data_IF_883232063887
#
_entry.id   IF_883232063887
#
_cell.length_a   1.000
_cell.length_b   1.000
_cell.length_c   1.000
_cell.angle_alpha   90.00
_cell.angle_beta   90.00
_cell.angle_gamma   90.00
#
_symmetry.space_group_name_H-M   'P 1'
#
loop_
_entity.id
_entity.type
_entity.pdbx_description
1 polymer ?
#
# COMPACT_ATOMS: atom_id res chain seq x y z
N UNK A 1 -6.08 -8.98 -9.38
CA UNK A 1 -4.86 -8.44 -8.36
C UNK A 1 -5.11 -8.67 -6.88
N UNK A 2 -4.33 -8.15 -5.84
CA UNK A 2 -4.33 -8.52 -4.35
C UNK A 2 -6.07 -7.16 -3.96
N UNK A 3 -6.46 -6.92 -4.43
CA UNK A 3 -7.90 -5.82 -4.04
C UNK A 3 -8.73 -6.65 -4.63
N UNK A 4 -8.64 -7.76 -5.39
CA UNK A 4 -9.70 -8.60 -5.58
C UNK A 4 -10.22 -9.85 -4.34
N UNK A 5 -8.68 -10.34 -3.46
CA UNK A 5 -8.86 -10.88 -2.46
C UNK A 5 -9.34 -10.09 -1.18
N UNK A 6 -9.24 -8.27 -0.87
CA UNK A 6 -9.66 -7.88 -0.42
C UNK A 6 -11.04 -7.85 -0.46
N UNK A 7 -11.73 -7.81 -1.91
CA UNK A 7 -13.17 -7.40 -2.42
C UNK A 7 -13.63 -8.93 -2.02
N UNK A 8 -13.62 -9.88 -1.91
CA UNK A 8 -14.08 -11.08 -1.88
C UNK A 8 -14.11 -11.45 -0.11
N UNK A 9 -13.29 -10.89 0.40
CA UNK A 9 -13.49 -11.02 2.38
C UNK A 9 -14.50 -10.42 2.33
N UNK A 10 -14.35 -8.56 2.09
CA UNK A 10 -15.66 -8.00 2.27
C UNK A 10 -16.79 -8.46 2.07
N UNK A 11 -17.12 -9.06 1.19
CA UNK A 11 -18.47 -9.78 0.47
C UNK A 11 -18.74 -11.01 1.27
N UNK A 12 -17.85 -11.83 1.44
CA UNK A 12 -17.54 -13.23 2.63
C UNK A 12 -18.19 -12.59 3.99
N UNK A 13 -17.48 -11.11 4.14
CA UNK A 13 -17.90 -11.15 5.59
C UNK A 13 -19.36 -9.83 5.39
N UNK A 14 -19.47 -9.59 4.49
CA UNK A 14 -20.97 -8.07 4.58
C UNK A 14 -21.23 -8.75 2.77
N UNK A 15 -22.35 -10.13 3.30
CA UNK A 15 -22.92 -10.59 1.97
C UNK A 15 -24.10 -9.56 1.16
N UNK A 16 -24.21 -8.63 1.86
CA UNK A 16 -25.04 -7.65 1.21
C UNK A 16 -24.14 -6.13 0.30
N UNK A 17 -23.33 -6.34 0.67
CA UNK A 17 -22.21 -5.36 -0.13
C UNK A 17 -22.17 -5.84 -1.37
N UNK A 18 -22.28 -6.23 -2.07
CA UNK A 18 -22.11 -6.38 -3.76
C UNK A 18 -22.64 -8.11 -4.01
N UNK A 19 -23.23 -8.08 -5.54
CA UNK A 19 -23.93 -9.61 -5.69
C UNK A 19 -22.51 -10.14 -6.25
N UNK A 20 -22.68 -10.90 -6.71
CA UNK A 20 -21.77 -12.91 -7.13
C UNK A 20 -21.42 -13.58 -5.55
N UNK A 21 -20.59 -14.64 -6.28
CA UNK A 21 -20.18 -15.44 -5.19
C UNK A 21 -19.13 -16.12 -5.30
N UNK A 22 -18.28 -15.57 -6.17
CA UNK A 22 -16.81 -16.20 -6.55
C UNK A 22 -15.54 -15.03 -7.26
N UNK A 23 -14.13 -15.71 -7.22
CA UNK A 23 -13.36 -14.77 -8.08
C UNK A 23 -13.28 -13.73 -9.72
N UNK A 24 -14.14 -14.93 -9.96
CA UNK A 24 -14.64 -14.71 -11.37
C UNK A 24 -15.49 -13.05 -11.48
N UNK A 25 -16.47 -13.52 -10.95
CA UNK A 25 -17.72 -11.99 -10.94
C UNK A 25 -17.00 -10.56 -9.98
N UNK A 26 -16.12 -11.41 -9.17
CA UNK A 26 -15.60 -10.15 -7.82
C UNK A 26 -14.40 -8.77 -8.60
N UNK A 27 -14.27 -8.59 -9.91
CA UNK A 27 -13.80 -7.85 -10.60
C UNK A 27 -14.33 -6.73 -11.21
N UNK A 28 -15.97 -6.91 -11.93
CA UNK A 28 -16.72 -6.59 -12.18
C UNK A 28 -17.94 -6.07 -11.30
N UNK A 29 -18.03 -6.74 -10.18
CA UNK A 29 -18.83 -6.52 -8.75
C UNK A 29 -19.17 -5.16 -8.86
N UNK A 30 -20.20 -4.55 -8.54
CA UNK A 30 -20.65 -3.00 -7.93
C UNK A 30 -20.67 -3.47 -6.65
N UNK A 31 -19.82 -2.26 -5.43
CA UNK A 31 -20.19 -2.65 -4.20
C UNK A 31 -20.39 -1.53 -4.11
N UNK A 32 -21.83 -1.79 -3.46
CA UNK A 32 -22.67 -0.65 -2.15
C UNK A 32 -21.91 -0.47 -0.70
N UNK A 33 -21.05 0.74 -1.06
CA UNK A 33 -20.49 0.95 0.75
C UNK A 33 -21.66 0.98 1.66
N UNK A 34 -22.86 1.58 1.64
CA UNK A 34 -23.43 1.66 1.88
C UNK A 34 -24.05 0.63 3.10
N UNK A 35 -23.77 -0.46 2.52
CA UNK A 35 -24.24 -1.81 3.64
C UNK A 35 -23.12 -2.04 4.39
N UNK A 36 -21.61 -1.33 4.43
CA UNK A 36 -20.54 -1.70 4.90
C UNK A 36 -20.42 -1.22 6.33
N UNK A 37 -21.53 -0.41 7.44
CA UNK A 37 -21.57 0.02 8.72
C UNK A 37 -22.91 0.24 9.47
N UNK A 38 -24.09 -0.99 8.40
CA UNK A 38 -25.45 -0.97 9.08
C UNK A 38 -25.44 -1.43 10.44
N UNK A 39 -26.55 -0.90 11.41
CA UNK A 39 -26.95 -1.64 12.73
C UNK A 39 -26.81 -2.91 13.39
N UNK A 40 -27.75 -3.35 12.19
CA UNK A 40 -27.74 -4.98 12.00
C UNK A 40 -26.71 -5.97 11.60
N UNK A 41 -25.80 -5.58 10.80
CA UNK A 41 -24.48 -6.10 10.28
C UNK A 41 -23.78 -6.63 11.44
N UNK A 42 -23.55 -8.27 11.45
CA UNK A 42 -22.66 -8.66 12.01
C UNK A 42 -21.47 -8.51 12.57
N UNK A 43 -20.64 -8.03 11.23
CA UNK A 43 -19.76 -7.47 10.73
C UNK A 43 -19.75 -6.27 10.52
N UNK A 44 -18.52 -4.90 10.88
CA UNK A 44 -18.78 -3.49 10.21
C UNK A 44 -17.46 -3.00 9.97
N UNK A 45 -17.31 -2.37 8.86
CA UNK A 45 -16.04 -1.54 8.25
C UNK A 45 -16.47 -0.33 8.34
N UNK A 46 -16.14 0.55 8.84
CA UNK A 46 -16.16 2.42 8.99
C UNK A 46 -14.93 2.89 8.57
N UNK A 47 -15.66 3.31 7.38
CA UNK A 47 -15.24 4.09 6.60
C UNK A 47 -14.36 5.53 6.71
N UNK A 48 -13.70 6.42 6.53
CA UNK A 48 -13.88 7.63 7.13
C UNK A 48 -13.98 8.14 8.17
N UNK A 49 -13.12 7.23 8.93
CA UNK A 49 -12.51 7.02 10.61
C UNK A 49 -11.26 6.57 11.28
N UNK A 50 -10.70 7.73 11.33
CA UNK A 50 -8.95 7.58 11.38
C UNK A 50 -8.67 7.16 12.72
N UNK A 51 -8.52 6.37 13.49
CA UNK A 51 -7.98 6.23 14.69
C UNK A 51 -6.42 6.89 14.88
N UNK A 52 -6.91 7.53 16.58
CA UNK A 52 -5.78 8.00 17.03
C UNK A 52 -5.29 7.69 18.43
N UNK A 53 -5.90 7.00 19.22
CA UNK A 53 -5.16 6.52 20.32
C UNK A 53 -6.15 4.99 20.01
N UNK A 54 -5.21 4.17 20.80
CA UNK A 54 -5.74 2.74 21.56
C UNK A 54 -4.97 2.31 23.00
N UNK A 55 -6.04 2.18 23.49
CA UNK A 55 -5.52 2.04 25.31
C UNK A 55 -6.16 0.61 25.59
N UNK A 56 -5.86 -0.06 26.65
CA UNK A 56 -5.52 -1.20 27.47
C UNK A 56 -6.26 -0.63 28.67
N UNK A 57 -7.60 -0.70 29.24
CA UNK A 57 -8.49 -0.11 30.19
C UNK A 57 -8.23 -1.69 31.34
N UNK A 58 -8.40 -0.88 32.58
CA UNK A 58 -8.64 -1.58 33.51
C UNK A 58 -9.68 -3.03 34.23
N UNK A 59 -10.79 -3.15 32.89
CA UNK A 59 -11.66 -3.71 33.31
C UNK A 59 -11.48 -4.99 32.05
N UNK A 60 -9.75 -5.31 31.11
CA UNK A 60 -9.31 -6.15 30.23
C UNK A 60 -10.20 -5.99 29.47
N UNK A 61 -10.38 -4.65 28.90
CA UNK A 61 -11.09 -4.42 27.67
C UNK A 61 -10.01 -3.28 26.44
N UNK A 62 -10.50 -3.22 25.61
CA UNK A 62 -9.53 -1.88 24.67
C UNK A 62 -10.89 -0.73 24.47
N UNK A 63 -10.12 0.25 24.55
CA UNK A 63 -10.53 1.45 23.96
C UNK A 63 -10.23 1.93 22.67
N UNK A 64 -10.14 2.19 21.72
CA UNK A 64 -10.23 2.58 20.32
C UNK A 64 -10.95 4.60 20.04
N UNK A 65 -9.79 5.20 20.03
CA UNK A 65 -10.67 6.54 19.64
C UNK A 65 -10.00 7.40 18.74
N UNK A 66 -10.97 7.07 17.49
CA UNK A 66 -10.79 7.98 16.41
C UNK A 66 -11.68 9.13 16.21
N UNK A 67 -11.11 9.50 14.63
CA UNK A 67 -11.54 10.88 14.43
C UNK A 67 -12.77 10.14 13.20
N UNK A 68 -14.44 10.18 13.30
CA UNK A 68 -15.34 10.49 11.82
C UNK A 68 -15.15 11.50 11.08
N UNK A 69 -15.14 11.25 10.10
CA UNK A 69 -15.81 12.64 9.27
C UNK A 69 -16.41 12.68 7.84
N UNK A 70 -16.91 11.35 8.56
CA UNK A 70 -18.46 10.59 7.53
C UNK A 70 -19.50 11.76 7.16
N UNK A 71 -19.70 12.45 8.23
CA UNK A 71 -20.35 13.25 8.13
C UNK A 71 -20.30 14.89 7.23
N UNK A 72 -18.75 15.36 7.06
CA UNK A 72 -18.18 16.47 6.82
C UNK A 72 -17.52 17.01 7.66
N UNK A 73 -18.10 16.83 9.17
CA UNK A 73 -17.74 17.81 10.23
C UNK A 73 -16.84 16.49 11.08
N UNK A 74 -15.84 17.05 11.71
CA UNK A 74 -15.08 15.89 12.48
C UNK A 74 -15.60 15.88 13.99
N UNK A 75 -16.32 14.40 14.07
CA UNK A 75 -16.34 13.80 15.14
C UNK A 75 -15.47 12.89 16.16
N UNK A 76 -15.26 13.11 17.27
CA UNK A 76 -14.28 12.25 18.10
C UNK A 76 -15.74 11.14 18.63
N UNK A 77 -14.89 10.28 18.15
CA UNK A 77 -15.87 8.74 18.83
C UNK A 77 -15.01 7.70 19.69
N UNK A 78 -15.16 7.07 20.34
CA UNK A 78 -14.91 6.42 21.21
C UNK A 78 -15.51 4.63 21.13
N UNK A 79 -15.00 3.75 21.07
CA UNK A 79 -15.95 2.52 20.87
C UNK A 79 -14.63 1.56 21.94
N UNK A 80 -15.32 0.66 22.94
CA UNK A 80 -14.93 -0.07 23.39
C UNK A 80 -14.84 -1.61 23.42
N UNK A 81 -13.99 -2.32 23.06
CA UNK A 81 -13.81 -3.80 22.89
C UNK A 81 -13.17 -4.62 23.38
N UNK A 82 -13.53 -6.23 23.34
CA UNK A 82 -12.78 -7.07 24.37
C UNK A 82 -11.83 -7.03 23.92
N UNK A 83 -11.01 -6.81 22.82
CA UNK A 83 -10.34 -7.10 22.24
C UNK A 83 -9.64 -6.27 20.77
N UNK A 84 -8.43 -6.04 20.44
CA UNK A 84 -7.82 -5.48 19.39
C UNK A 84 -7.00 -5.89 18.82
N UNK A 85 -7.02 -5.51 17.49
CA UNK A 85 -5.93 -6.39 16.53
C UNK A 85 -5.74 -4.90 15.60
N UNK A 86 -4.13 -4.52 16.02
CA UNK A 86 -3.84 -3.11 14.77
C UNK A 86 -3.23 -4.04 13.29
N UNK A 87 -4.16 -3.38 12.18
CA UNK A 87 -3.37 -4.00 11.28
C UNK A 87 -3.04 -3.17 10.36
N UNK A 88 -2.36 -1.79 10.92
CA UNK A 88 -1.86 -0.47 10.48
C UNK A 88 -0.50 -0.72 10.46
N UNK A 89 0.15 -0.15 9.49
CA UNK A 89 1.83 0.81 9.47
C UNK A 89 2.51 0.11 11.01
N UNK A 90 3.41 -0.67 10.90
CA UNK A 90 3.93 -0.69 12.24
C UNK A 90 4.51 0.65 12.77
N UNK A 91 5.11 1.34 12.13
CA UNK A 91 5.37 2.41 12.33
C UNK A 91 4.78 3.85 12.77
N UNK A 92 3.44 3.69 12.93
CA UNK A 92 2.51 4.69 13.47
C UNK A 92 1.94 3.95 15.03
N UNK A 93 1.87 2.63 15.14
CA UNK A 93 1.62 2.08 15.90
C UNK A 93 2.16 2.85 17.36
N UNK A 94 3.57 2.97 17.73
CA UNK A 94 4.08 3.85 18.72
C UNK A 94 3.36 5.42 19.07
N UNK A 95 2.43 5.59 18.44
CA UNK A 95 1.91 6.93 18.06
C UNK A 95 0.49 6.80 18.90
N UNK A 96 -0.29 5.84 18.51
CA UNK A 96 -1.41 5.25 18.54
C UNK A 96 -1.34 4.69 20.06
N UNK A 97 -0.47 3.94 20.37
CA UNK A 97 -0.07 3.43 21.85
C UNK A 97 1.03 3.86 22.64
N UNK A 98 0.74 4.98 23.41
CA UNK A 98 1.99 5.57 23.75
C UNK A 98 2.57 5.11 25.13
N UNK A 99 1.93 3.92 25.80
CA UNK A 99 1.73 3.41 26.81
C UNK A 99 2.85 1.78 26.21
N UNK A 100 3.18 1.66 25.29
CA UNK A 100 4.54 0.18 24.60
C UNK A 100 5.81 0.64 25.30
N UNK A 101 6.14 -0.38 25.63
CA UNK A 101 7.74 -0.67 26.23
C UNK A 101 8.92 -0.04 25.30
N UNK A 102 9.75 1.11 25.65
CA UNK A 102 10.40 1.71 24.63
C UNK A 102 10.99 0.72 23.76
N UNK A 103 11.54 -0.84 24.72
CA UNK A 103 11.83 -2.00 23.50
C UNK A 103 10.92 -2.05 21.85
N UNK A 104 9.77 -2.26 22.82
CA UNK A 104 8.62 -2.58 21.07
C UNK A 104 8.71 -1.29 20.81
N UNK A 105 8.24 -0.21 21.20
CA UNK A 105 8.29 1.30 20.37
C UNK A 105 9.50 1.06 18.94
N UNK A 106 10.67 1.13 19.57
CA UNK A 106 11.96 0.94 19.10
C UNK A 106 11.63 -0.15 17.66
N UNK A 107 11.12 -1.46 18.40
CA UNK A 107 10.99 -2.52 17.00
C UNK A 107 10.24 -1.73 16.16
N UNK A 108 9.06 -1.71 16.15
CA UNK A 108 7.77 -1.07 15.62
C UNK A 108 8.43 0.08 14.79
N UNK A 109 8.77 1.04 15.30
CA UNK A 109 9.69 1.73 14.34
C UNK A 109 10.90 1.73 13.37
N UNK A 110 11.20 0.32 13.78
CA UNK A 110 12.62 0.11 13.06
C UNK A 110 12.49 0.22 11.07
N UNK A 111 11.18 -0.68 10.73
CA UNK A 111 10.78 -0.85 9.32
C UNK A 111 10.67 0.32 8.70
N UNK A 112 11.44 0.94 8.12
CA UNK A 112 11.72 2.48 7.09
C UNK A 112 11.11 1.82 6.09
N UNK A 113 10.08 2.05 5.31
CA UNK A 113 9.56 2.19 3.91
C UNK A 113 9.98 2.64 2.81
N UNK A 114 10.15 2.20 1.89
CA UNK A 114 10.52 2.61 0.42
C UNK A 114 9.52 3.70 -0.16
N UNK A 115 9.91 4.85 -0.36
CA UNK A 115 8.48 5.84 -1.43
C UNK A 115 8.45 5.33 -2.39
N UNK A 116 7.45 5.22 -3.15
CA UNK A 116 6.82 4.57 -4.47
C UNK A 116 6.27 5.51 -5.00
N UNK A 117 6.74 5.49 -6.44
CA UNK A 117 5.50 6.64 -7.59
C UNK A 117 4.72 5.31 -8.62
N UNK A 118 3.70 5.13 -8.47
CA UNK A 118 3.08 4.50 -9.60
C UNK A 118 2.29 5.18 -10.62
N UNK A 119 2.53 5.25 -12.16
CA UNK A 119 1.36 6.20 -12.56
C UNK A 119 0.87 5.38 -13.24
N UNK A 120 -0.22 6.02 -14.05
CA UNK A 120 -0.93 5.33 -15.16
C UNK A 120 -0.94 6.43 -16.30
N UNK A 121 -0.70 5.93 -17.34
CA UNK A 121 -0.56 6.89 -18.77
C UNK A 121 -1.57 6.38 -19.88
N UNK A 122 -2.64 7.09 -20.05
CA UNK A 122 -3.70 6.15 -20.83
C UNK A 122 -3.08 6.77 -21.84
N UNK A 123 -2.69 6.45 -23.46
CA UNK A 123 -2.38 6.53 -24.52
C UNK A 123 -3.80 6.57 -25.28
N UNK A 124 -3.75 7.39 -26.67
CA UNK A 124 -4.74 7.00 -27.79
C UNK A 124 -4.53 6.00 -27.86
N UNK A 125 -3.50 5.59 -28.62
CA UNK A 125 -3.55 4.60 -29.35
C UNK A 125 -2.43 3.38 -28.91
N UNK A 126 -2.67 2.88 -28.61
CA UNK A 126 -1.82 1.12 -28.19
C UNK A 126 -1.03 0.29 -29.18
N UNK A 127 -1.38 1.30 -30.57
CA UNK A 127 -0.45 0.80 -31.65
C UNK A 127 1.46 0.72 -31.56
N UNK A 128 1.74 1.36 -30.72
CA UNK A 128 2.93 2.44 -30.51
C UNK A 128 3.39 0.68 -29.61
N UNK A 129 2.61 -0.01 -28.65
CA UNK A 129 3.54 -1.03 -28.46
C UNK A 129 3.71 -2.06 -29.68
N UNK A 130 2.71 -2.35 -30.56
CA UNK A 130 3.10 -3.35 -31.65
C UNK A 130 4.23 -3.02 -32.32
N UNK A 131 4.48 -1.68 -32.76
CA UNK A 131 5.54 -0.95 -33.68
C UNK A 131 7.00 -1.37 -32.86
N UNK A 132 6.96 -1.57 -31.44
CA UNK A 132 8.24 -1.61 -30.53
C UNK A 132 8.38 -2.93 -30.74
N UNK A 133 7.40 -4.20 -30.61
CA UNK A 133 7.42 -5.57 -30.52
C UNK A 133 7.53 -5.80 -28.93
N UNK A 134 7.44 -4.33 -27.67
CA UNK A 134 8.17 -5.20 -26.18
C UNK A 134 7.09 -3.72 -25.71
N UNK A 135 6.65 -4.88 -24.69
CA UNK A 135 5.28 -4.12 -23.66
C UNK A 135 5.94 -3.96 -22.39
N UNK A 136 7.22 -4.06 -22.12
CA UNK A 136 7.69 -4.07 -20.73
C UNK A 136 9.67 -3.42 -20.90
N UNK A 137 9.77 -2.49 -20.70
CA UNK A 137 11.30 -1.90 -20.44
C UNK A 137 11.45 -1.25 -19.15
N UNK A 138 13.14 -1.60 -19.07
CA UNK A 138 13.85 -1.54 -18.32
C UNK A 138 14.61 -0.16 -18.34
N UNK A 139 14.51 0.74 -17.48
CA UNK A 139 15.33 1.82 -18.35
C UNK A 139 16.38 2.24 -17.19
N UNK A 140 17.41 2.02 -16.83
CA UNK A 140 18.41 2.38 -16.16
C UNK A 140 19.17 3.45 -16.35
N UNK A 141 18.95 4.00 -14.94
CA UNK A 141 19.55 5.43 -14.52
C UNK A 141 18.71 6.77 -15.54
N UNK A 142 17.39 6.46 -15.81
CA UNK A 142 16.30 7.24 -16.37
C UNK A 142 15.89 7.52 -14.99
N UNK A 143 14.18 9.07 -14.92
CA UNK A 143 13.78 8.92 -14.10
C UNK A 143 12.70 7.95 -13.47
N UNK A 144 12.17 7.28 -14.95
CA UNK A 144 11.31 6.19 -14.19
C UNK A 144 11.89 4.81 -14.67
N UNK A 145 12.22 4.38 -13.90
CA UNK A 145 13.16 3.00 -14.10
C UNK A 145 12.58 1.85 -14.83
N UNK A 146 11.42 1.71 -14.83
CA UNK A 146 10.14 0.56 -15.17
C UNK A 146 8.90 1.20 -15.78
N UNK A 147 8.57 0.89 -16.82
CA UNK A 147 7.61 1.45 -18.06
C UNK A 147 7.15 0.22 -18.67
N UNK A 148 6.01 -0.18 -18.38
CA UNK A 148 5.23 -1.69 -19.04
C UNK A 148 3.91 -1.35 -19.69
N UNK A 149 3.27 -2.03 -20.52
CA UNK A 149 1.59 -1.92 -20.55
C UNK A 149 0.99 -2.38 -18.96
N UNK A 150 0.02 -2.12 -18.64
CA UNK A 150 -0.53 -2.33 -17.50
C UNK A 150 -0.85 -3.91 -17.50
N UNK A 151 -0.38 -4.32 -16.64
CA UNK A 151 -1.33 -5.82 -16.31
C UNK A 151 -2.43 -6.22 -16.76
N UNK A 152 -2.52 -7.09 -17.56
CA UNK A 152 -3.89 -7.23 -18.11
C UNK A 152 -4.35 -8.56 -17.45
N UNK A 153 -5.42 -8.58 -16.87
CA UNK A 153 -6.23 -9.75 -16.20
C UNK A 153 -7.46 -10.38 -16.97
N UNK A 154 -7.46 -11.36 -18.07
CA UNK A 154 -8.83 -11.85 -18.20
C UNK A 154 -10.03 -12.56 -17.04
N UNK A 155 -10.96 -12.19 -16.70
CA UNK A 155 -12.00 -12.56 -15.98
C UNK A 155 -13.01 -12.17 -16.20
N UNK A 156 -14.40 -13.00 -16.43
CA UNK A 156 -15.36 -13.41 -16.34
C UNK A 156 -16.09 -12.41 -18.18
N UNK A 157 -16.81 -11.17 -18.08
CA UNK A 157 -16.48 -10.42 -19.21
C UNK A 157 -15.65 -9.11 -19.17
N UNK A 158 -14.15 -9.28 -18.71
CA UNK A 158 -13.29 -8.16 -18.76
C UNK A 158 -12.22 -8.92 -19.19
N UNK A 159 -11.78 -8.79 -20.34
CA UNK A 159 -11.24 -9.05 -21.39
C UNK A 159 -10.18 -8.03 -22.27
N UNK A 160 -9.71 -7.37 -21.82
CA UNK A 160 -8.80 -6.23 -22.32
C UNK A 160 -7.58 -6.79 -23.37
N UNK A 161 -8.00 -5.92 -24.33
CA UNK A 161 -6.59 -6.41 -25.46
C UNK A 161 -6.14 -5.38 -25.79
N UNK A 162 -4.49 -5.69 -26.59
CA UNK A 162 -3.66 -4.64 -26.95
C UNK A 162 -4.62 -4.42 -28.45
N UNK A 163 -4.58 -3.58 -29.04
CA UNK A 163 -4.68 -3.21 -30.42
C UNK A 163 -4.10 -1.90 -31.18
N UNK A 164 -3.67 -1.63 -32.12
CA UNK A 164 -3.90 -0.56 -32.81
C UNK A 164 -5.00 0.22 -32.75
N UNK A 165 -4.98 1.35 -32.94
CA UNK A 165 -6.22 2.30 -32.53
C UNK A 165 -7.29 2.41 -31.61
N UNK A 166 -6.64 1.45 -30.64
CA UNK A 166 -7.46 1.79 -29.20
C UNK A 166 -6.89 2.15 -28.26
N UNK A 167 -7.61 2.55 -27.20
CA UNK A 167 -6.54 3.17 -26.34
C UNK A 167 -5.76 2.12 -24.96
N UNK A 168 -4.60 2.89 -24.79
CA UNK A 168 -3.92 1.97 -24.21
C UNK A 168 -3.44 2.17 -22.42
N UNK A 169 -3.26 1.73 -21.64
CA UNK A 169 -2.69 1.83 -20.36
C UNK A 169 -1.15 1.57 -20.16
N UNK A 170 -0.26 2.37 -19.86
CA UNK A 170 0.98 2.03 -19.50
C UNK A 170 1.33 2.12 -18.12
N UNK A 171 1.92 1.72 -17.02
CA UNK A 171 1.91 0.84 -16.24
C UNK A 171 3.47 1.78 -15.74
N UNK A 172 3.88 2.72 -15.03
CA UNK A 172 5.05 3.45 -15.30
C UNK A 172 5.52 3.95 -13.31
N UNK A 173 6.89 3.10 -13.11
CA UNK A 173 7.30 3.08 -11.74
C UNK A 173 8.53 3.83 -11.77
N UNK A 174 8.49 4.42 -10.18
CA UNK A 174 9.98 5.05 -9.97
C UNK A 174 10.07 4.89 -8.50
N UNK A 175 10.91 4.34 -7.99
CA UNK A 175 11.74 4.70 -6.89
C UNK A 175 12.36 5.90 -6.07
N UNK A 176 12.12 6.79 -5.88
CA UNK A 176 12.95 8.33 -5.95
C UNK A 176 13.80 8.43 -4.40
N UNK A 177 14.63 7.44 -3.90
CA UNK A 177 15.95 7.41 -3.16
C UNK A 177 16.75 8.50 -3.81
N UNK A 178 16.70 10.07 -2.95
CA UNK A 178 17.70 10.47 -3.36
C UNK A 178 19.04 10.29 -3.51
N UNK A 179 20.01 10.88 -3.80
CA UNK A 179 21.37 10.18 -4.47
C UNK A 179 22.11 10.54 -2.79
N UNK A 180 22.71 9.09 -2.91
CA UNK A 180 23.66 9.38 -0.81
C UNK A 180 24.72 10.69 -1.06
N UNK A 181 24.56 11.04 -0.27
CA UNK A 181 25.55 12.29 0.20
C UNK A 181 27.03 11.87 0.43
N UNK A 182 27.94 11.42 -0.49
CA UNK A 182 29.10 11.39 -0.58
C UNK A 182 30.21 11.79 0.83
N UNK A 183 29.83 13.05 1.14
CA UNK A 183 30.17 13.62 1.85
C UNK A 183 29.58 13.44 3.79
N UNK A 184 28.56 12.42 3.55
CA UNK A 184 28.24 12.06 4.81
C UNK A 184 28.07 10.87 4.79
N UNK A 185 29.24 9.76 5.45
CA UNK A 185 30.11 8.71 5.44
C UNK A 185 28.73 7.82 6.22
N UNK A 186 28.28 8.40 7.10
CA UNK A 186 26.94 8.13 8.38
C UNK A 186 25.65 7.89 7.49
N UNK A 187 25.47 8.65 6.81
CA UNK A 187 23.92 8.23 5.93
C UNK A 187 23.94 6.94 5.77
N UNK A 188 22.97 6.13 6.60
CA UNK A 188 22.23 4.83 6.76
C UNK A 188 20.94 5.19 5.26
N UNK A 189 20.96 3.86 4.70
CA UNK A 189 19.39 3.32 3.73
C UNK A 189 18.34 4.26 3.94
N UNK A 190 18.04 3.88 5.42
CA UNK A 190 16.63 4.22 6.11
C UNK A 190 16.51 5.49 6.14
N UNK A 191 17.86 6.66 6.05
CA UNK A 191 17.95 8.24 5.76
C UNK A 191 17.83 8.26 4.40
N UNK A 192 17.80 7.85 3.30
CA UNK A 192 18.00 7.84 2.33
C UNK A 192 16.84 8.00 1.71
N UNK A 193 15.66 6.19 2.38
CA UNK A 193 14.30 6.21 2.05
C UNK A 193 13.36 7.42 3.21
N UNK A 194 13.81 8.20 3.82
CA UNK A 194 13.29 9.46 4.61
C UNK A 194 13.07 10.08 3.84
N UNK A 195 14.51 10.29 3.18
CA UNK A 195 15.07 12.06 2.22
C UNK A 195 14.09 11.79 0.99
N UNK A 196 13.62 10.34 0.57
CA UNK A 196 12.91 9.87 -0.85
C UNK A 196 11.68 10.45 -0.51
N UNK A 197 11.12 9.73 0.57
CA UNK A 197 9.45 10.19 0.89
C UNK A 197 9.39 11.72 0.85
N UNK A 198 10.48 12.44 1.96
CA UNK A 198 10.06 13.96 1.49
C UNK A 198 9.96 14.53 0.62
N UNK A 199 10.93 14.45 -0.74
CA UNK A 199 11.16 14.48 -1.58
C UNK A 199 9.81 14.11 -2.15
N UNK A 200 8.69 13.05 -2.42
CA UNK A 200 8.06 12.48 -2.98
C UNK A 200 6.77 13.50 -2.68
N UNK A 201 6.87 14.09 -1.14
CA UNK A 201 5.58 14.92 -1.13
C UNK A 201 5.70 16.47 -1.41
N UNK A 202 7.09 17.11 -1.67
CA UNK A 202 7.27 18.13 -2.43
C UNK A 202 7.09 18.59 -3.93
N UNK A 203 7.11 16.94 -4.58
CA UNK A 203 7.01 17.23 -6.14
C UNK A 203 5.70 17.66 -6.39
N UNK A 204 5.34 18.64 -7.60
CA UNK A 204 4.24 18.97 -7.88
C UNK A 204 3.68 18.12 -8.59
N UNK A 205 2.58 18.37 -9.34
CA UNK A 205 2.12 17.15 -10.72
C UNK A 205 3.22 17.17 -11.88
N UNK A 206 3.52 18.94 -12.39
CA UNK A 206 4.21 18.88 -13.35
C UNK A 206 6.00 18.14 -13.18
N UNK A 207 6.39 18.01 -12.19
CA UNK A 207 7.50 17.52 -11.82
C UNK A 207 7.40 15.76 -11.82
N UNK A 208 6.50 15.45 -11.99
CA UNK A 208 6.11 14.23 -12.28
C UNK A 208 5.76 14.24 -14.62
N UNK A 209 5.06 14.52 -14.40
CA UNK A 209 4.79 15.03 -16.00
C UNK A 209 5.74 15.16 -17.04
N UNK A 210 6.83 16.22 -16.65
CA UNK A 210 7.82 16.61 -17.61
C UNK A 210 8.77 15.50 -17.99
N UNK A 211 9.18 15.87 -16.80
CA UNK A 211 10.28 13.74 -17.02
C UNK A 211 9.32 12.99 -17.84
N UNK A 212 8.38 12.61 -17.59
CA UNK A 212 7.52 11.40 -18.26
C UNK A 212 7.43 11.43 -19.58
N UNK A 213 6.87 12.80 -20.07
CA UNK A 213 7.10 12.97 -21.62
C UNK A 213 7.93 12.89 -22.34
N UNK A 214 9.02 13.58 -21.72
CA UNK A 214 10.51 13.76 -22.20
C UNK A 214 10.79 12.57 -22.38
N UNK A 215 10.85 11.35 -21.78
CA UNK A 215 11.27 9.57 -21.32
C UNK A 215 10.61 9.04 -22.91
N UNK A 216 9.03 9.21 -22.50
CA UNK A 216 8.83 8.28 -23.28
C UNK A 216 8.79 9.10 -24.94
N UNK A 217 8.75 10.23 -24.97
CA UNK A 217 9.06 11.16 -26.40
C UNK A 217 10.71 10.31 -26.87
N UNK A 218 11.51 10.43 -26.39
CA UNK A 218 12.76 9.61 -26.32
C UNK A 218 13.07 8.45 -27.01
N UNK A 219 12.27 7.04 -25.82
CA UNK A 219 12.09 5.87 -26.09
C UNK A 219 10.91 5.73 -27.74
N UNK A 220 9.68 6.62 -27.95
CA UNK A 220 8.84 6.47 -28.93
C UNK A 220 8.88 7.33 -29.45
N UNK A 221 9.40 8.19 -29.99
CA UNK A 221 9.35 9.60 -30.60
C UNK A 221 10.28 8.80 -32.30
N UNK A 222 11.15 7.53 -32.13
CA UNK A 222 11.42 7.32 -33.76
C UNK A 222 10.30 6.31 -34.48
N UNK A 223 9.31 6.02 -33.55
CA UNK A 223 7.93 5.38 -33.86
C UNK A 223 6.93 5.84 -34.33
N UNK A 224 7.11 8.14 -34.28
CA UNK A 224 6.06 8.77 -34.48
C UNK A 224 4.98 9.41 -33.13
N UNK A 225 5.22 8.27 -32.31
CA UNK A 225 5.36 9.20 -31.08
C UNK A 225 5.46 10.56 -30.70
N UNK A 226 4.21 11.20 -30.06
CA UNK A 226 4.44 12.82 -29.54
C UNK A 226 3.91 12.37 -28.18
N UNK A 227 4.47 12.42 -27.45
CA UNK A 227 4.00 12.71 -25.47
C UNK A 227 2.62 13.42 -25.75
N UNK A 228 2.67 15.13 -26.17
CA UNK A 228 1.75 16.09 -26.22
C UNK A 228 0.46 15.53 -27.35
N UNK A 229 0.57 14.83 -27.74
CA UNK A 229 -1.22 14.21 -28.58
C UNK A 229 -1.32 12.94 -28.62
N UNK A 230 -0.40 12.19 -27.81
CA UNK A 230 -0.67 10.57 -27.94
C UNK A 230 -0.89 10.09 -26.35
N UNK A 231 -0.54 11.10 -25.57
CA UNK A 231 -1.12 11.12 -24.22
C UNK A 231 -2.51 11.91 -23.87
N UNK A 232 -3.32 10.95 -23.26
CA UNK A 232 -4.65 11.41 -23.15
C UNK A 232 -4.72 11.70 -21.55
N UNK A 233 -4.68 10.89 -20.46
CA UNK A 233 -4.71 11.10 -19.48
C UNK A 233 -3.41 10.76 -18.13
N UNK A 234 -2.99 11.34 -17.15
CA UNK A 234 -1.84 10.51 -16.43
C UNK A 234 -1.96 10.75 -14.95
N UNK A 235 -2.29 9.50 -14.10
CA UNK A 235 -2.60 9.54 -12.87
C UNK A 235 -1.21 9.46 -12.18
N UNK A 236 -0.61 10.02 -11.10
CA UNK A 236 0.41 9.91 -10.20
C UNK A 236 -0.02 9.16 -9.12
N UNK A 237 0.26 7.85 -8.39
CA UNK A 237 -0.02 7.99 -7.46
C UNK A 237 1.36 7.89 -6.23
N UNK A 238 1.07 8.55 -5.53
CA UNK A 238 2.30 8.60 -3.95
C UNK A 238 1.97 7.53 -3.34
N UNK A 239 3.22 6.58 -3.26
CA UNK A 239 3.05 5.80 -1.98
C UNK A 239 4.07 6.26 -0.92
N UNK A 240 3.90 6.93 -0.03
CA UNK A 240 5.68 7.30 1.00
C UNK A 240 5.63 6.22 1.57
N UNK A 241 4.40 5.10 2.08
CA UNK A 241 5.09 3.77 2.70
C UNK A 241 4.79 2.87 1.45
N UNK A 242 5.65 2.45 0.60
CA UNK A 242 5.11 1.96 -0.62
C UNK A 242 5.29 0.17 -0.30
N UNK A 243 6.05 -0.18 0.05
CA UNK A 243 6.26 -1.84 0.83
C UNK A 243 6.13 -2.03 2.59
N UNK A 244 5.99 -3.25 2.81
CA UNK A 244 6.04 -3.57 4.04
C UNK A 244 7.66 -3.49 4.32
N UNK A 245 8.33 -3.78 5.65
CA UNK A 245 9.39 -4.05 5.98
C UNK A 245 9.84 -5.33 5.41
N UNK A 246 11.15 -5.74 4.53
CA UNK A 246 11.71 -6.75 4.12
C UNK A 246 13.30 -6.70 4.81
N UNK A 247 13.64 -7.83 5.36
CA UNK A 247 14.65 -7.87 5.99
C UNK A 247 15.71 -7.76 4.40
N UNK A 248 16.77 -6.89 4.88
CA UNK A 248 18.13 -6.67 4.10
C UNK A 248 19.31 -7.04 4.31
N UNK A 249 19.74 -8.34 4.07
CA UNK A 249 21.02 -8.65 4.44
C UNK A 249 21.88 -7.87 4.04
N UNK A 250 21.87 -7.08 3.35
CA UNK A 250 23.17 -6.10 2.87
C UNK A 250 23.19 -4.74 3.90
N UNK A 251 21.95 -4.49 4.91
CA UNK A 251 21.76 -3.37 5.67
C UNK A 251 21.12 -3.70 7.54
N UNK A 252 20.88 -4.91 7.49
CA UNK A 252 20.29 -5.11 8.64
C UNK A 252 21.14 -5.96 9.39
N UNK A 253 21.95 -6.06 10.40
CA UNK A 253 22.37 -7.11 11.29
C UNK A 253 21.61 -8.71 11.64
N UNK A 254 22.29 -9.31 11.11
CA UNK A 254 22.11 -10.54 11.95
C UNK A 254 21.36 -10.72 13.41
N UNK A 255 20.06 -10.89 12.99
CA UNK A 255 19.77 -11.31 14.68
C UNK A 255 19.58 -12.79 15.44
N UNK A 256 19.17 -12.91 16.57
CA UNK A 256 18.92 -14.05 16.70
C UNK A 256 18.02 -14.43 17.15
N UNK A 257 16.91 -15.25 16.91
CA UNK A 257 15.71 -15.83 17.41
C UNK A 257 14.97 -15.30 18.30
N UNK A 258 13.76 -14.22 17.90
CA UNK A 258 12.84 -13.96 18.67
C UNK A 258 13.63 -12.18 19.08
N UNK A 259 14.04 -11.78 18.09
CA UNK A 259 15.19 -10.68 18.61
C UNK A 259 15.23 -9.15 17.54
N UNK A 260 15.02 -9.79 16.59
CA UNK A 260 14.32 -9.17 15.51
C UNK A 260 13.78 -7.96 15.70
N UNK A 261 13.67 -6.38 15.34
CA UNK A 261 13.03 -5.83 15.56
C UNK A 261 11.29 -5.60 15.25
N UNK A 262 10.91 -6.55 14.15
CA UNK A 262 9.53 -6.81 13.60
C UNK A 262 9.07 -8.19 15.02
N UNK A 263 10.31 -9.26 15.27
CA UNK A 263 9.79 -9.93 16.42
C UNK A 263 9.48 -9.21 18.07
N UNK A 264 10.32 -7.92 17.71
CA UNK A 264 10.24 -7.35 18.81
C UNK A 264 8.75 -6.37 19.05
N UNK A 265 8.34 -6.27 18.15
CA UNK A 265 7.67 -5.20 17.81
C UNK A 265 6.19 -5.72 17.96
N UNK A 266 5.95 -6.87 17.25
CA UNK A 266 4.77 -7.93 17.02
C UNK A 266 4.42 -8.14 18.44
N UNK A 267 4.92 -8.64 19.79
CA UNK A 267 4.93 -8.78 20.79
C UNK A 267 3.14 -8.19 21.21
N UNK A 268 2.83 -9.61 21.71
CA UNK A 268 1.11 -8.98 22.24
C UNK A 268 1.08 -7.74 23.33
N UNK A 269 0.62 -6.92 23.60
CA UNK A 269 0.46 -6.17 24.67
C UNK A 269 -0.86 -5.85 24.84
N UNK A 270 -1.15 -6.29 26.63
CA UNK A 270 -2.25 -6.63 26.86
C UNK A 270 -3.29 -7.48 25.84
N UNK A 271 -4.76 -7.18 25.76
CA UNK A 271 -5.44 -7.23 25.02
C UNK A 271 -5.45 -6.52 23.92
N UNK A 272 -4.32 -6.08 23.01
CA UNK A 272 -3.72 -5.40 21.81
C UNK A 272 -2.65 -6.43 20.99
N UNK A 273 -2.78 -7.06 19.74
CA UNK A 273 -2.14 -7.51 18.90
C UNK A 273 -1.64 -7.51 17.91
N UNK A 274 -0.61 -7.58 16.37
CA UNK A 274 -0.14 -6.91 15.78
C UNK A 274 -0.38 -7.64 14.62
N UNK A 275 -1.16 -6.94 13.37
CA UNK A 275 -1.10 -7.94 12.24
C UNK A 275 -1.04 -7.65 10.84
N UNK A 276 0.14 -7.04 10.43
CA UNK A 276 0.61 -6.42 9.15
C UNK A 276 1.77 -7.39 8.79
N UNK A 277 1.87 -7.23 7.57
CA UNK A 277 3.13 -7.48 7.02
C UNK A 277 4.61 -7.40 7.15
N UNK A 278 4.60 -5.79 7.20
CA UNK A 278 5.82 -5.19 8.47
C UNK A 278 5.88 -6.34 9.44
N UNK A 279 4.92 -7.05 10.26
CA UNK A 279 5.19 -7.63 11.21
C UNK A 279 5.63 -8.98 11.07
N UNK A 280 5.91 -9.58 10.14
CA UNK A 280 6.11 -10.80 9.39
C UNK A 280 7.53 -9.95 8.71
N UNK A 281 7.83 -8.72 8.80
CA UNK A 281 9.34 -9.06 7.51
C UNK A 281 9.18 -9.18 6.61
N UNK A 282 8.07 -9.37 5.57
CA UNK A 282 7.85 -10.08 4.24
C UNK A 282 6.70 -8.96 3.66
N UNK A 283 6.82 -8.55 2.52
CA UNK A 283 6.32 -7.77 1.67
C UNK A 283 5.33 -8.12 0.64
N UNK A 284 4.55 -9.75 0.97
CA UNK A 284 3.55 -10.35 0.48
C UNK A 284 2.26 -10.40 1.08
N UNK A 285 1.10 -10.53 0.13
CA UNK A 285 0.11 -11.07 0.84
C UNK A 285 -0.02 -12.34 1.97
N UNK A 286 0.74 -13.38 1.71
CA UNK A 286 0.54 -14.51 2.79
C UNK A 286 1.75 -14.09 3.58
N UNK A 287 2.31 -13.01 3.86
CA UNK A 287 3.21 -12.66 5.17
C UNK A 287 2.03 -11.93 5.78
N UNK A 288 1.27 -11.09 5.03
CA UNK A 288 -0.13 -10.24 5.70
C UNK A 288 -1.45 -11.62 6.38
N UNK A 289 -0.99 -12.51 5.92
CA UNK A 289 -2.60 -13.78 5.58
C UNK A 289 -1.57 -14.35 7.19
N UNK A 290 -0.56 -14.69 7.16
CA UNK A 290 0.30 -15.52 8.02
C UNK A 290 0.71 -14.67 9.46
N UNK A 291 0.37 -13.34 9.65
CA UNK A 291 0.36 -12.10 10.59
C UNK A 291 -1.41 -11.86 10.94
N UNK A 292 -1.98 -12.33 10.40
CA UNK A 292 -3.67 -12.41 10.89
C UNK A 292 -3.66 -13.52 11.41
N UNK A 293 -3.57 -14.73 11.71
CA UNK A 293 -3.66 -15.88 11.55
C UNK A 293 -3.02 -16.14 13.17
N UNK A 294 -1.92 -15.23 13.06
CA UNK A 294 -0.73 -15.52 14.28
C UNK A 294 -1.72 -14.32 15.54
N UNK A 295 -1.86 -13.39 15.30
CA UNK A 295 -2.12 -12.17 15.84
C UNK A 295 -3.59 -12.67 16.49
N UNK A 296 -4.63 -13.57 15.92
CA UNK A 296 -5.96 -14.51 16.47
C UNK A 296 -5.75 -15.03 17.33
N UNK A 297 -4.44 -15.96 16.75
CA UNK A 297 -3.87 -17.17 17.91
C UNK A 297 -3.91 -16.87 19.08
N UNK A 298 -2.88 -15.79 19.08
CA UNK A 298 -2.41 -15.36 19.94
C UNK A 298 -3.73 -14.09 20.85
N UNK A 299 -4.78 -13.98 20.74
CA UNK A 299 -6.04 -13.52 21.31
C UNK A 299 -6.41 -14.78 21.60
N UNK A 300 -6.74 -16.11 20.84
CA UNK A 300 -7.38 -17.03 21.73
C UNK A 300 -6.76 -17.53 22.62
N UNK A 301 -5.57 -18.32 22.89
CA UNK A 301 -4.95 -18.52 23.44
C UNK A 301 -4.37 -17.76 24.85
N UNK A 302 -5.39 -16.77 25.24
CA UNK A 302 -5.29 -15.69 26.61
C UNK A 302 -6.19 -16.16 27.04
#
# INVERSE_FOLDING_TARGET
GNASITRLFVRKLIPTVAPGKDMNDIVSAQFDYSQLDKPDNLNKIRLNSTAVQVENLSDDSVAVSYVDVSTGDAKNVRVKGKRCIMACYSTIVPHLIPELPAKQKAGLSYGEKSPLVYMSVLLRDGGIIEKTGVNQFNCPNSEYDWISTAPMVTMDDYKPEIKAGEPLVLFVTNTPPPKRDLNNPNQTARDLLKAGRHKLYRMSFEDYERPLKKQLNKMFGQYGFDADKDIEAITVNRWPHGYAYHYMELFDPKWGKGQAPHEIGRKPFGNITFANSDSEAFAYVDGAINAAWRSVKEQLLK
#
